data_IF_135515241580
#
_entry.id   IF_135515241580
#
_cell.length_a   1.000
_cell.length_b   1.000
_cell.length_c   1.000
_cell.angle_alpha   90.00
_cell.angle_beta   90.00
_cell.angle_gamma   90.00
#
_symmetry.space_group_name_H-M   'P 1'
#
loop_
_entity.id
_entity.type
_entity.pdbx_description
1 polymer ?
#
# COMPACT_ATOMS: atom_id res chain seq x y z
N UNK A 1 2.32 8.16 29.49
CA UNK A 1 1.87 7.09 29.27
C UNK A 1 2.49 6.08 28.03
N UNK A 2 2.56 5.29 28.77
CA UNK A 2 3.18 3.92 27.47
C UNK A 2 2.49 3.80 26.28
N UNK A 3 2.87 3.92 24.56
CA UNK A 3 2.41 3.58 24.03
C UNK A 3 1.57 2.22 23.89
N UNK A 4 0.54 2.18 23.40
CA UNK A 4 0.15 0.76 22.73
C UNK A 4 0.56 -0.27 21.89
N UNK A 5 0.95 -1.25 22.01
CA UNK A 5 1.33 -2.43 20.55
C UNK A 5 -0.03 -2.08 19.86
N UNK A 6 0.31 -2.02 18.36
CA UNK A 6 -0.56 -2.47 17.70
C UNK A 6 -0.64 -3.19 16.72
N UNK A 7 -1.64 -4.63 16.61
CA UNK A 7 -1.95 -5.52 16.08
C UNK A 7 -2.55 -5.23 14.31
N UNK A 8 -2.33 -5.19 13.21
CA UNK A 8 -3.11 -5.38 12.18
C UNK A 8 -2.93 -6.85 11.63
N UNK A 9 -4.66 -7.29 11.68
CA UNK A 9 -4.89 -8.38 11.13
C UNK A 9 -5.60 -8.66 9.67
N UNK A 10 -5.19 -8.97 8.65
CA UNK A 10 -6.22 -8.86 7.46
C UNK A 10 -6.40 -11.01 7.17
N UNK A 11 -7.44 -10.87 7.35
CA UNK A 11 -8.31 -12.14 7.17
C UNK A 11 -7.88 -12.77 5.84
N UNK A 12 -7.92 -12.09 4.80
CA UNK A 12 -7.59 -12.37 3.19
C UNK A 12 -7.00 -11.67 2.53
N UNK A 13 -5.74 -11.61 2.31
CA UNK A 13 -4.81 -11.09 1.73
C UNK A 13 -4.94 -11.10 0.81
N UNK A 14 -5.21 -12.10 -0.35
CA UNK A 14 -5.83 -12.42 -2.04
C UNK A 14 -7.01 -11.20 -2.27
N UNK A 15 -7.68 -11.23 -1.39
CA UNK A 15 -8.74 -10.19 -1.90
C UNK A 15 -7.96 -8.54 -2.35
N UNK A 16 -6.45 -7.91 -1.41
CA UNK A 16 -6.27 -6.90 -1.53
C UNK A 16 -5.21 -7.31 -3.03
N UNK A 17 -4.62 -7.96 -2.90
CA UNK A 17 -3.69 -8.50 -3.82
C UNK A 17 -4.39 -8.25 -5.30
N UNK A 18 -5.73 -9.27 -5.96
CA UNK A 18 -6.28 -8.79 -6.63
C UNK A 18 -6.40 -7.16 -6.88
N UNK A 19 -6.73 -6.32 -6.38
CA UNK A 19 -7.40 -4.73 -6.52
C UNK A 19 -5.98 -3.83 -6.61
N UNK A 20 -5.17 -4.68 -5.36
CA UNK A 20 -3.61 -3.67 -5.71
C UNK A 20 -2.66 -3.82 -5.04
N UNK A 21 -1.90 -5.28 -5.71
CA UNK A 21 -0.54 -5.69 -5.55
C UNK A 21 0.38 -5.12 -5.24
N UNK A 22 0.53 -4.11 -6.33
CA UNK A 22 1.89 -3.54 -5.85
C UNK A 22 1.78 -2.40 -4.91
N UNK A 23 0.88 -1.93 -4.62
CA UNK A 23 0.61 -0.98 -3.49
C UNK A 23 0.64 -1.56 -1.95
N UNK A 24 -0.15 -2.74 -2.31
CA UNK A 24 -0.39 -3.57 -0.72
C UNK A 24 1.40 -4.45 -0.13
N UNK A 25 1.86 -4.83 -1.24
CA UNK A 25 2.94 -5.98 -1.12
C UNK A 25 4.43 -4.26 -1.01
N UNK A 26 4.15 -2.89 -1.27
CA UNK A 26 4.94 -1.98 -0.46
C UNK A 26 4.61 -1.49 0.74
N UNK A 27 2.87 -1.59 1.11
CA UNK A 27 2.75 -0.86 2.49
C UNK A 27 3.19 -2.49 3.28
N UNK A 28 2.57 -3.42 2.81
CA UNK A 28 3.35 -4.79 3.86
C UNK A 28 4.73 -4.82 4.06
N UNK A 29 5.51 -4.01 3.04
CA UNK A 29 7.46 -4.39 3.03
C UNK A 29 7.49 -3.19 4.21
N UNK A 30 7.04 -2.24 3.92
CA UNK A 30 7.71 -0.65 4.73
C UNK A 30 7.35 -0.79 6.13
N UNK A 31 5.55 -1.58 6.41
CA UNK A 31 5.76 -1.70 7.77
C UNK A 31 6.02 -3.08 8.18
N UNK A 32 6.46 -4.01 7.95
CA UNK A 32 7.03 -5.54 7.90
C UNK A 32 8.72 -4.88 8.60
N UNK A 33 9.46 -4.09 8.10
CA UNK A 33 10.76 -3.40 8.04
C UNK A 33 11.01 -2.28 9.19
N UNK A 34 10.01 -1.48 9.63
CA UNK A 34 9.87 -0.76 10.05
C UNK A 34 9.26 -1.04 11.49
N UNK A 35 8.47 -1.72 11.49
CA UNK A 35 7.35 -1.80 12.55
C UNK A 35 8.04 -2.30 13.97
N UNK A 36 8.64 -3.11 13.67
CA UNK A 36 9.20 -4.61 15.14
C UNK A 36 9.40 -3.10 16.22
N UNK A 37 10.21 -2.06 15.86
CA UNK A 37 11.28 -1.22 17.04
C UNK A 37 9.76 -0.52 17.56
N UNK A 38 9.19 -0.31 17.08
CA UNK A 38 8.14 0.75 17.23
C UNK A 38 6.82 -0.33 18.12
N UNK A 39 6.21 -1.28 17.79
CA UNK A 39 5.57 -2.06 18.78
C UNK A 39 4.44 -2.37 17.66
N UNK A 40 4.25 -2.31 16.29
CA UNK A 40 3.08 -2.48 15.24
C UNK A 40 3.55 -4.49 14.57
N UNK A 41 2.53 -4.95 14.68
CA UNK A 41 2.83 -6.33 14.11
C UNK A 41 1.62 -6.88 13.24
N UNK A 42 2.00 -7.07 12.29
CA UNK A 42 1.33 -7.72 11.14
C UNK A 42 0.75 -9.17 11.26
N UNK A 43 -0.48 -9.75 11.12
CA UNK A 43 -0.95 -10.95 10.86
C UNK A 43 -1.68 -10.66 9.41
N UNK A 44 -0.69 -11.54 8.58
CA UNK A 44 -1.94 -11.78 7.06
C UNK A 44 -2.26 -13.11 7.25
N UNK A 45 -3.14 -13.63 6.51
CA UNK A 45 -4.39 -14.68 6.26
C UNK A 45 -4.36 -14.68 4.88
N UNK A 46 -4.58 -16.05 4.62
CA UNK A 46 -5.17 -16.35 2.78
C UNK A 46 -5.28 -17.65 2.99
N UNK A 47 -6.56 -18.06 2.09
CA UNK A 47 -6.71 -19.42 2.11
C UNK A 47 -6.32 -19.40 0.22
N UNK A 48 -5.78 -19.14 -0.50
CA UNK A 48 -5.36 -18.54 -1.56
C UNK A 48 -3.62 -18.62 -1.40
N UNK A 49 -3.39 -19.68 -1.32
CA UNK A 49 -1.85 -19.90 -0.83
C UNK A 49 -1.39 -19.84 -2.53
N UNK A 50 -1.43 -19.26 -3.43
CA UNK A 50 0.09 -18.69 -4.75
C UNK A 50 1.07 -18.06 -4.63
N UNK A 51 1.95 -17.96 -5.58
CA UNK A 51 3.21 -16.86 -5.60
C UNK A 51 2.57 -15.83 -5.71
N UNK A 52 1.59 -15.67 -6.36
CA UNK A 52 0.88 -13.97 -7.01
C UNK A 52 0.27 -13.36 -5.40
N UNK A 53 -0.06 -14.36 -4.31
CA UNK A 53 -0.51 -13.46 -3.11
C UNK A 53 0.60 -13.51 -2.61
N UNK A 54 1.24 -14.50 -1.97
CA UNK A 54 2.61 -14.52 -1.07
C UNK A 54 3.71 -14.86 -2.03
N UNK A 55 3.91 -13.55 -2.44
CA UNK A 55 5.02 -13.46 -3.44
C UNK A 55 6.32 -12.88 -2.60
N UNK A 56 7.62 -13.06 -3.33
CA UNK A 56 9.12 -13.05 -2.51
C UNK A 56 9.20 -12.27 -1.71
N UNK A 57 8.88 -11.41 -1.82
CA UNK A 57 8.81 -10.02 -1.01
C UNK A 57 8.33 -9.80 0.20
N UNK A 58 7.34 -10.11 0.14
CA UNK A 58 6.25 -10.39 1.40
C UNK A 58 6.85 -11.80 2.14
N UNK A 59 7.42 -12.69 1.36
CA UNK A 59 8.46 -13.67 2.38
C UNK A 59 9.51 -13.32 3.00
N UNK A 60 10.36 -12.36 2.32
CA UNK A 60 11.26 -11.69 2.78
C UNK A 60 11.24 -11.25 4.06
N UNK A 61 10.11 -10.60 4.07
CA UNK A 61 10.01 -9.68 5.18
C UNK A 61 9.23 -9.70 6.21
N UNK A 62 8.31 -11.10 5.84
CA UNK A 62 8.07 -12.10 7.04
C UNK A 62 8.34 -13.14 7.31
N UNK A 63 9.09 -13.44 8.49
CA UNK A 63 9.88 -14.51 8.44
C UNK A 63 9.00 -16.08 9.31
N UNK A 64 7.89 -15.76 10.32
CA UNK A 64 7.45 -16.43 10.72
C UNK A 64 6.03 -16.66 9.89
N UNK A 65 5.85 -17.77 9.91
CA UNK A 65 4.80 -18.75 9.17
C UNK A 65 4.01 -19.61 10.02
N UNK A 66 2.82 -19.85 9.24
CA UNK A 66 2.16 -20.73 9.67
C UNK A 66 1.23 -21.70 8.43
N UNK A 67 1.37 -22.46 8.25
CA UNK A 67 0.19 -23.57 6.96
C UNK A 67 -1.13 -24.10 8.11
N UNK A 68 -1.74 -23.87 7.28
CA UNK A 68 -2.77 -25.58 7.96
C UNK A 68 -2.95 -26.47 6.80
N UNK A 69 -3.89 -27.43 6.90
CA UNK A 69 -3.65 -28.30 5.94
C UNK A 69 -4.13 -27.63 4.23
N UNK A 70 -2.94 -27.68 3.30
CA UNK A 70 -3.17 -27.49 1.99
C UNK A 70 -3.55 -28.21 1.22
N UNK A 71 -3.77 -28.08 -0.38
CA UNK A 71 -4.46 -29.03 -1.33
C UNK A 71 -3.04 -29.86 -1.78
N UNK A 72 -1.78 -29.27 -1.91
CA UNK A 72 -0.68 -29.60 -2.59
C UNK A 72 0.34 -29.21 -2.30
N UNK A 73 1.70 -30.25 -2.52
CA UNK A 73 3.00 -29.72 -2.67
C UNK A 73 3.65 -28.74 -2.64
N UNK A 74 2.86 -27.79 -3.98
CA UNK A 74 2.81 -26.74 -4.34
C UNK A 74 2.89 -24.99 -3.22
N UNK A 75 1.52 -25.66 -2.93
CA UNK A 75 1.01 -24.91 -1.95
C UNK A 75 1.70 -24.65 -0.23
N UNK A 76 1.91 -25.67 -0.25
CA UNK A 76 2.77 -25.83 1.16
C UNK A 76 4.00 -24.99 0.65
N UNK A 77 4.71 -25.55 -0.60
CA UNK A 77 6.18 -24.57 -0.89
C UNK A 77 6.36 -23.34 -0.95
N UNK A 78 4.92 -22.55 -1.43
CA UNK A 78 4.29 -21.39 -1.40
C UNK A 78 4.14 -20.50 0.00
N UNK A 79 3.72 -21.40 0.89
CA UNK A 79 3.96 -20.60 2.18
C UNK A 79 5.10 -21.04 3.20
N UNK A 80 5.57 -21.86 3.35
CA UNK A 80 6.07 -22.35 4.03
C UNK A 80 8.18 -22.93 3.58
N UNK A 81 8.09 -22.06 2.17
CA UNK A 81 9.84 -22.89 1.48
C UNK A 81 9.85 -24.29 1.77
N UNK A 82 8.24 -25.01 2.24
CA UNK A 82 8.90 -26.53 2.49
C UNK A 82 7.61 -27.02 1.95
N UNK A 83 7.83 -28.52 2.03
CA UNK A 83 7.09 -29.79 1.94
C UNK A 83 6.57 -29.82 3.88
N UNK A 84 5.23 -29.97 3.51
CA UNK A 84 4.40 -31.22 4.40
C UNK A 84 2.85 -31.14 4.83
N UNK A 85 2.89 -29.17 4.55
CA UNK A 85 1.58 -29.00 4.53
C UNK A 85 0.34 -29.37 4.06
N UNK A 86 0.64 -30.21 3.13
CA UNK A 86 -0.38 -30.81 1.95
C UNK A 86 -0.85 -32.32 2.92
N UNK A 87 -0.15 -32.87 4.31
CA UNK A 87 0.07 -34.03 4.68
C UNK A 87 -0.63 -33.44 6.29
N UNK A 88 -1.13 -32.49 6.75
CA UNK A 88 -1.91 -32.56 7.97
C UNK A 88 -3.10 -32.71 7.68
N UNK A 89 -3.83 -32.96 8.66
CA UNK A 89 -4.87 -33.99 8.72
C UNK A 89 -6.58 -32.50 8.95
N UNK A 90 -5.76 -31.46 9.08
CA UNK A 90 -7.19 -30.46 9.01
C UNK A 90 -7.67 -30.21 10.15
N UNK A 91 -8.35 -29.68 10.62
CA UNK A 91 -9.13 -29.59 11.80
C UNK A 91 -8.43 -28.95 13.28
N UNK A 92 -7.39 -27.77 12.51
CA UNK A 92 -6.30 -27.27 13.32
C UNK A 92 -4.79 -27.49 13.69
N UNK A 93 -4.87 -29.13 12.40
CA UNK A 93 -3.20 -29.10 12.42
C UNK A 93 -2.93 -28.34 11.79
N UNK A 94 -1.74 -27.60 11.90
CA UNK A 94 -0.61 -26.57 11.09
C UNK A 94 0.82 -27.04 11.29
N UNK A 95 1.41 -26.40 10.52
CA UNK A 95 2.88 -26.42 10.50
C UNK A 95 3.57 -24.92 10.77
N UNK A 96 4.24 -24.88 12.28
CA UNK A 96 4.84 -23.41 12.26
C UNK A 96 6.26 -23.63 11.79
N UNK A 97 6.69 -22.58 11.15
CA UNK A 97 8.14 -21.65 10.52
C UNK A 97 8.51 -21.08 11.89
N UNK A 98 9.64 -20.87 12.22
CA UNK A 98 9.83 -19.61 13.27
C UNK A 98 11.17 -18.81 12.65
N UNK A 99 11.14 -17.83 12.99
CA UNK A 99 12.37 -16.77 12.33
C UNK A 99 13.77 -17.14 12.31
N UNK A 100 14.06 -18.62 13.17
CA UNK A 100 15.20 -18.60 13.69
C UNK A 100 15.45 -20.08 13.11
N UNK A 101 14.33 -21.01 13.10
CA UNK A 101 14.85 -22.17 13.23
C UNK A 101 14.20 -22.91 11.30
N UNK A 102 15.47 -23.54 10.73
CA UNK A 102 15.16 -24.26 9.70
C UNK A 102 13.96 -25.64 9.43
N UNK A 103 13.93 -25.96 10.76
CA UNK A 103 12.53 -27.07 10.59
C UNK A 103 11.31 -26.71 11.52
N UNK A 104 10.36 -26.78 10.45
CA UNK A 104 8.93 -26.76 11.08
C UNK A 104 8.64 -27.84 11.87
N UNK A 105 7.28 -26.77 12.94
CA UNK A 105 7.39 -27.34 14.35
C UNK A 105 5.58 -27.92 14.03
N UNK A 106 5.19 -28.93 14.02
CA UNK A 106 3.90 -29.51 13.99
C UNK A 106 3.10 -28.93 15.23
N UNK A 107 2.19 -28.08 15.02
CA UNK A 107 1.04 -27.98 16.43
C UNK A 107 -0.58 -28.73 15.84
N UNK A 108 -1.23 -28.53 16.92
CA UNK A 108 -2.57 -28.76 16.98
C UNK A 108 -2.79 -27.66 17.96
N UNK A 109 -3.91 -26.72 16.98
CA UNK A 109 -3.97 -25.60 17.45
C UNK A 109 -5.33 -26.12 17.86
N UNK A 110 -5.54 -24.96 19.15
CA UNK A 110 -6.74 -25.13 20.00
C UNK A 110 -7.92 -24.57 19.50
N UNK A 111 -9.21 -25.52 19.20
CA UNK A 111 -10.79 -25.52 18.91
C UNK A 111 -11.59 -24.16 20.04
N UNK A 112 -11.76 -23.23 19.31
CA UNK A 112 -12.55 -22.35 19.95
C UNK A 112 -14.07 -22.30 19.30
N UNK A 113 -15.16 -22.80 19.89
CA UNK A 113 -16.34 -22.45 19.53
C UNK A 113 -17.03 -20.94 18.99
N UNK A 114 -18.26 -20.84 18.03
CA UNK A 114 -18.77 -19.70 18.12
C UNK A 114 -18.92 -19.23 19.34
N UNK A 115 -19.60 -20.02 20.21
CA UNK A 115 -20.62 -19.53 21.40
C UNK A 115 -19.58 -19.12 22.32
N UNK A 116 -18.00 -20.27 22.63
CA UNK A 116 -16.65 -19.70 23.33
C UNK A 116 -16.75 -17.80 22.84
N UNK A 117 -16.51 -17.69 21.43
CA UNK A 117 -16.52 -16.29 20.61
C UNK A 117 -16.71 -15.27 21.01
N UNK A 118 -18.44 -15.54 21.47
CA UNK A 118 -19.63 -15.13 21.68
C UNK A 118 -19.06 -14.85 23.23
N UNK A 119 -19.20 -15.42 23.82
CA UNK A 119 -19.10 -15.01 25.28
C UNK A 119 -17.79 -14.38 25.55
N UNK A 120 -16.70 -14.36 25.21
CA UNK A 120 -15.35 -13.60 25.55
C UNK A 120 -15.56 -12.55 24.56
N UNK A 121 -16.24 -12.18 23.55
CA UNK A 121 -16.48 -10.65 23.29
C UNK A 121 -17.72 -9.79 24.13
N UNK A 122 -18.87 -10.93 24.54
CA UNK A 122 -19.34 -10.00 25.35
C UNK A 122 -18.78 -10.16 26.90
N UNK A 123 -18.02 -10.33 27.03
CA UNK A 123 -16.96 -10.36 28.17
C UNK A 123 -15.91 -8.86 27.97
N UNK A 124 -15.38 -8.93 27.13
CA UNK A 124 -14.53 -7.61 26.57
C UNK A 124 -15.66 -6.59 26.31
N UNK A 125 -16.66 -6.32 25.54
CA UNK A 125 -17.51 -5.20 25.69
C UNK A 125 -18.11 -4.86 27.15
N UNK A 126 -18.42 -5.88 28.41
CA UNK A 126 -18.47 -4.83 29.58
C UNK A 126 -17.20 -4.30 30.20
N UNK A 127 -16.06 -4.25 29.63
CA UNK A 127 -14.79 -3.96 30.08
C UNK A 127 -14.76 -2.51 29.63
N UNK A 128 -15.03 -2.12 28.33
CA UNK A 128 -15.14 -0.80 28.09
C UNK A 128 -16.00 -0.99 26.28
N UNK A 129 -16.16 0.89 25.81
CA UNK A 129 -16.41 1.00 24.53
C UNK A 129 -15.17 1.23 23.42
N UNK A 130 -15.20 0.43 22.42
CA UNK A 130 -13.97 0.81 21.48
C UNK A 130 -13.75 2.28 21.06
N UNK A 131 -12.65 2.86 21.48
CA UNK A 131 -11.85 4.40 20.96
C UNK A 131 -11.76 4.34 19.27
N UNK A 132 -12.35 4.20 18.61
CA UNK A 132 -12.20 4.12 16.97
C UNK A 132 -11.47 5.62 16.64
N UNK A 133 -10.65 5.29 16.03
CA UNK A 133 -10.09 6.74 15.36
C UNK A 133 -10.53 6.97 13.91
N UNK A 134 -11.09 7.53 13.48
CA UNK A 134 -12.02 7.40 12.30
C UNK A 134 -11.49 8.03 11.25
N UNK A 135 -9.74 8.84 11.41
CA UNK A 135 -8.81 9.20 10.37
C UNK A 135 -7.98 7.81 9.79
N UNK A 136 -8.09 7.01 10.39
CA UNK A 136 -7.59 5.70 9.68
C UNK A 136 -8.41 4.64 8.79
N UNK A 137 -9.69 5.18 8.79
CA UNK A 137 -10.36 4.63 7.46
C UNK A 137 -11.18 5.61 6.29
N UNK A 138 -10.96 7.01 7.39
CA UNK A 138 -10.78 8.47 6.06
C UNK A 138 -10.41 8.28 4.98
N UNK A 139 -10.69 8.31 3.86
CA UNK A 139 -10.73 8.36 2.36
C UNK A 139 -9.35 9.60 2.62
N UNK A 140 -8.04 8.84 2.75
CA UNK A 140 -7.25 10.04 2.33
C UNK A 140 -7.82 11.33 1.30
N UNK A 141 -7.95 12.44 1.83
CA UNK A 141 -7.95 13.39 1.01
C UNK A 141 -7.00 13.63 0.14
N UNK A 142 -6.48 12.77 -1.24
CA UNK A 142 -6.23 12.36 -1.37
C UNK A 142 -4.20 12.83 -1.39
N UNK A 143 -3.94 12.17 -0.28
CA UNK A 143 -2.72 12.13 0.00
C UNK A 143 -1.27 11.69 -1.13
N UNK A 144 -1.96 11.43 -2.35
CA UNK A 144 -1.55 11.47 -3.85
C UNK A 144 -1.29 12.88 -4.41
N UNK A 145 -0.95 14.17 -3.32
CA UNK A 145 -0.04 14.26 -3.99
C UNK A 145 1.54 13.88 -4.28
N UNK A 146 1.37 13.24 -5.30
CA UNK A 146 2.55 12.29 -5.82
C UNK A 146 4.02 13.63 -4.59
N UNK A 147 4.75 12.48 -3.99
CA UNK A 147 6.42 13.88 -3.63
C UNK A 147 6.63 13.10 -4.88
N UNK A 148 6.45 13.40 -5.69
CA UNK A 148 7.69 13.99 -6.61
C UNK A 148 8.51 14.93 -6.14
N UNK A 149 9.59 14.65 -5.72
CA UNK A 149 10.57 15.44 -5.35
C UNK A 149 10.12 16.96 -6.45
N UNK A 150 9.92 18.15 -6.42
CA UNK A 150 9.21 19.07 -7.37
C UNK A 150 10.31 19.30 -8.23
N UNK A 151 10.22 18.32 -9.36
CA UNK A 151 11.39 18.57 -10.19
C UNK A 151 12.21 20.35 -10.53
N UNK A 152 13.44 20.26 -10.29
CA UNK A 152 13.95 21.77 -10.23
C UNK A 152 13.72 22.40 -10.88
N UNK A 153 12.90 22.22 -12.25
CA UNK A 153 12.05 22.74 -13.46
C UNK A 153 10.63 23.24 -13.16
N UNK A 154 9.94 23.03 -12.74
CA UNK A 154 8.82 22.65 -12.00
C UNK A 154 8.10 24.19 -12.32
N UNK A 155 8.39 24.80 -11.50
CA UNK A 155 8.25 26.44 -11.12
C UNK A 155 8.27 26.94 -12.23
N UNK A 156 9.79 26.98 -13.03
CA UNK A 156 9.78 27.61 -14.11
C UNK A 156 8.91 27.24 -15.68
N UNK A 157 8.55 25.84 -15.32
CA UNK A 157 7.75 25.37 -16.65
C UNK A 157 6.66 25.50 -15.96
N UNK A 158 5.69 25.93 -15.45
CA UNK A 158 4.10 26.00 -14.59
C UNK A 158 4.04 27.79 -14.92
N UNK A 159 4.97 28.08 -14.88
CA UNK A 159 5.17 29.80 -15.03
C UNK A 159 4.87 30.20 -16.74
N UNK A 160 6.16 29.34 -17.49
CA UNK A 160 6.39 29.10 -18.53
C UNK A 160 4.77 28.59 -19.69
N UNK A 161 4.20 27.56 -19.02
CA UNK A 161 2.74 27.23 -19.67
C UNK A 161 1.70 28.74 -19.35
N UNK A 162 1.64 28.73 -18.16
CA UNK A 162 0.32 29.68 -17.86
C UNK A 162 0.91 30.98 -18.63
N UNK A 163 2.20 31.79 -18.80
CA UNK A 163 2.33 32.65 -19.84
C UNK A 163 2.24 32.65 -21.27
N UNK A 164 2.38 31.69 -21.69
CA UNK A 164 2.09 31.25 -22.83
C UNK A 164 0.99 30.80 -23.57
N UNK A 165 0.20 30.36 -22.47
CA UNK A 165 -1.10 29.32 -22.86
C UNK A 165 -0.99 28.15 -24.01
N UNK A 166 0.12 27.64 -23.98
CA UNK A 166 0.51 26.73 -24.82
C UNK A 166 0.49 25.32 -23.67
N UNK A 167 -0.49 24.62 -23.36
CA UNK A 167 0.46 23.25 -22.34
C UNK A 167 0.86 22.09 -23.70
N UNK A 168 1.85 21.93 -24.30
CA UNK A 168 2.07 20.92 -24.92
C UNK A 168 3.22 20.40 -24.61
N UNK A 169 3.66 18.75 -24.02
CA UNK A 169 4.70 18.19 -23.99
C UNK A 169 6.09 19.02 -24.99
N UNK A 170 5.86 18.88 -26.19
CA UNK A 170 6.93 19.55 -27.30
C UNK A 170 7.50 20.82 -27.16
N UNK A 171 6.92 21.72 -26.55
CA UNK A 171 6.23 23.14 -26.22
C UNK A 171 7.77 23.41 -25.25
N UNK A 172 7.56 22.49 -23.87
CA UNK A 172 8.35 22.68 -22.82
C UNK A 172 9.31 21.79 -23.41
N UNK A 173 9.84 20.67 -24.16
CA UNK A 173 10.71 20.14 -24.82
C UNK A 173 11.85 21.12 -25.62
N UNK A 174 11.32 21.79 -26.00
CA UNK A 174 11.93 22.94 -27.16
C UNK A 174 12.49 24.29 -25.74
N UNK A 175 11.94 24.67 -25.40
CA UNK A 175 12.11 26.05 -24.15
C UNK A 175 12.90 26.12 -22.63
N UNK A 176 12.93 24.11 -22.44
CA UNK A 176 13.60 24.38 -21.34
C UNK A 176 14.82 23.23 -21.70
N UNK A 177 15.08 22.32 -22.97
CA UNK A 177 15.81 21.49 -23.75
C UNK A 177 15.77 20.21 -22.60
N UNK A 178 15.02 19.78 -22.47
CA UNK A 178 14.15 18.64 -21.69
C UNK A 178 14.16 17.65 -22.75
N UNK A 179 13.94 16.14 -22.32
CA UNK A 179 13.32 14.91 -22.63
C UNK A 179 11.95 14.89 -23.00
N UNK A 180 11.79 14.18 -23.57
CA UNK A 180 10.46 14.03 -23.65
C UNK A 180 9.28 13.20 -22.46
N UNK A 181 9.86 12.35 -21.99
CA UNK A 181 9.62 11.47 -20.31
C UNK A 181 9.12 12.63 -19.40
N UNK A 182 10.44 13.33 -19.06
CA UNK A 182 10.81 14.40 -18.19
C UNK A 182 9.29 15.73 -18.50
N UNK A 183 9.50 15.97 -19.73
CA UNK A 183 8.39 17.10 -20.34
C UNK A 183 6.56 16.65 -20.06
N UNK A 184 6.65 15.11 -20.43
CA UNK A 184 5.07 15.05 -20.30
C UNK A 184 5.05 14.83 -18.81
N UNK A 185 5.87 14.48 -17.69
CA UNK A 185 5.91 14.27 -16.27
C UNK A 185 5.30 15.63 -15.60
N UNK A 186 6.18 16.67 -16.65
CA UNK A 186 5.69 18.21 -15.62
C UNK A 186 4.07 18.53 -16.12
N UNK A 187 4.27 18.23 -17.46
CA UNK A 187 2.57 18.62 -18.14
C UNK A 187 1.67 17.65 -16.72
N UNK A 188 1.99 16.34 -16.74
CA UNK A 188 1.38 15.54 -15.87
C UNK A 188 1.16 15.87 -14.85
N UNK A 189 1.68 16.04 -13.88
CA UNK A 189 1.83 17.37 -12.33
C UNK A 189 1.06 18.50 -12.82
N UNK A 190 1.33 19.40 -13.96
CA UNK A 190 0.04 20.70 -14.08
C UNK A 190 -0.92 20.40 -13.95
N UNK A 191 -1.54 19.48 -14.63
CA UNK A 191 -2.83 19.00 -14.40
C UNK A 191 -3.15 18.29 -13.01
N UNK A 192 -2.54 18.06 -12.83
CA UNK A 192 -2.30 17.21 -10.78
C UNK A 192 -2.63 18.62 -10.23
N UNK A 193 -2.07 19.56 -10.08
CA UNK A 193 -1.96 21.06 -9.88
C UNK A 193 -3.22 21.57 -9.86
N UNK A 194 -3.91 21.29 -11.47
CA UNK A 194 -5.41 21.92 -11.74
C UNK A 194 -5.08 23.23 -12.18
N UNK A 195 -3.66 23.43 -13.36
CA UNK A 195 -3.05 24.24 -13.97
C UNK A 195 -3.25 23.98 -15.78
N UNK A 196 -3.64 22.87 -15.73
CA UNK A 196 -3.65 22.33 -17.13
C UNK A 196 -5.05 21.47 -17.43
N UNK A 197 -6.03 21.46 -18.29
CA UNK A 197 -6.35 20.43 -18.21
C UNK A 197 -6.26 18.58 -18.84
N UNK A 198 -6.74 17.60 -18.38
CA UNK A 198 -6.72 16.51 -18.46
C UNK A 198 -6.69 16.26 -20.25
N UNK A 199 -5.83 15.64 -20.13
CA UNK A 199 -5.35 14.95 -21.54
C UNK A 199 -6.28 13.90 -22.25
N UNK A 200 -7.05 14.17 -23.19
CA UNK A 200 -7.76 13.37 -24.30
C UNK A 200 -7.14 13.01 -25.23
N UNK A 201 -7.46 11.62 -25.68
CA UNK A 201 -6.57 11.24 -27.30
C UNK A 201 -7.36 12.61 -28.06
N UNK A 202 -6.55 13.50 -28.85
CA UNK A 202 -6.94 14.03 -30.47
C UNK A 202 -7.45 15.54 -29.55
N UNK A 203 -7.36 16.06 -28.64
CA UNK A 203 -7.26 17.20 -28.18
C UNK A 203 -6.00 18.16 -27.60
N UNK A 204 -5.70 19.16 -27.40
CA UNK A 204 -5.12 20.02 -26.88
C UNK A 204 -5.28 20.28 -25.89
N UNK A 205 -4.09 20.04 -24.41
CA UNK A 205 -4.48 20.33 -23.36
C UNK A 205 -4.51 22.23 -23.20
N UNK A 206 -5.67 22.44 -22.42
CA UNK A 206 -5.94 24.04 -22.52
C UNK A 206 -5.44 24.35 -20.90
N UNK A 207 -4.94 25.65 -20.70
CA UNK A 207 -4.40 26.17 -19.77
C UNK A 207 -5.80 26.75 -19.01
N UNK A 208 -5.86 26.29 -17.49
CA UNK A 208 -7.17 26.41 -16.61
C UNK A 208 -6.61 27.50 -15.96
N UNK A 209 -5.93 28.36 -15.54
CA UNK A 209 -5.60 29.81 -15.44
C UNK A 209 -5.47 31.00 -15.96
N UNK A 210 -5.72 32.00 -15.19
CA UNK A 210 -4.89 33.10 -16.16
C UNK A 210 -3.78 33.61 -16.10
N UNK A 211 -3.26 34.14 -16.98
CA UNK A 211 -1.77 34.25 -17.92
C UNK A 211 -1.10 35.36 -16.17
N UNK A 212 -2.14 35.91 -15.82
CA UNK A 212 -1.36 36.53 -13.97
C UNK A 212 -1.06 35.39 -13.24
N UNK A 213 -1.77 34.33 -13.05
CA UNK A 213 -2.19 33.56 -12.10
C UNK A 213 -0.65 33.73 -10.77
N UNK A 214 0.40 33.36 -11.50
CA UNK A 214 1.42 33.47 -10.92
C UNK A 214 2.21 35.06 -10.35
N UNK A 215 1.77 35.79 -10.95
CA UNK A 215 1.44 37.07 -10.34
C UNK A 215 0.85 37.41 -8.88
N UNK A 216 -0.28 37.21 -9.03
CA UNK A 216 -1.20 37.00 -8.14
C UNK A 216 -0.41 36.40 -6.78
N UNK A 217 -0.51 35.19 -6.95
CA UNK A 217 0.22 34.51 -6.10
C UNK A 217 1.41 35.01 -5.54
N UNK A 218 2.50 35.54 -6.80
CA UNK A 218 3.87 36.35 -5.62
C UNK A 218 3.66 37.47 -5.05
N UNK A 219 2.44 38.41 -5.18
CA UNK A 219 1.92 39.22 -4.69
C UNK A 219 1.38 39.05 -3.22
N UNK A 220 0.73 38.02 -3.45
CA UNK A 220 0.27 37.36 -1.79
C UNK A 220 1.07 36.42 -0.82
N UNK A 221 2.56 36.17 -1.34
CA UNK A 221 3.47 35.77 -0.43
C UNK A 221 4.46 36.72 0.08
N UNK A 222 4.58 38.07 -0.88
CA UNK A 222 5.73 38.72 -0.16
C UNK A 222 4.42 39.72 0.60
#
# INVERSE_FOLDING_TARGET
KPLPYIVVAIDELADLMMVASKEVEQLITRLAQMARAVGIHLILATQRPSVDVITGVIKANLPSRVAFRVSSKVDSRTILDANGAEQLLGKGDMLFHGPTSSYCQRLHGPYISEQETARFCGFLRKQGTPGYDETITADEVQLDAPNFDRDALYDQASRLIVSSGKASISYLQRRLSIGFSRAARLVDMMEADGLVSGGTSGKPREVLVKSDYFDEIDARLN
#
